data_IF_335092600300
#
_entry.id   IF_335092600300
#
_cell.length_a   1.000
_cell.length_b   1.000
_cell.length_c   1.000
_cell.angle_alpha   90.00
_cell.angle_beta   90.00
_cell.angle_gamma   90.00
#
_symmetry.space_group_name_H-M   'P 1'
#
loop_
_entity.id
_entity.type
_entity.pdbx_description
1 polymer ?
#
# COMPACT_ATOMS: atom_id res chain seq x y z
N UNK A 1 -20.27 -52.59 34.92
CA UNK A 1 -20.45 -51.38 34.50
C UNK A 1 -21.74 -50.76 34.34
N UNK A 2 -22.39 -49.74 35.24
CA UNK A 2 -23.84 -49.25 35.41
C UNK A 2 -24.14 -48.56 34.28
N UNK A 3 -25.74 -48.69 33.36
CA UNK A 3 -25.89 -48.24 32.17
C UNK A 3 -25.37 -46.36 32.24
N UNK A 4 -25.54 -46.18 33.43
CA UNK A 4 -25.35 -44.63 33.50
C UNK A 4 -23.91 -44.71 33.05
N UNK A 5 -22.58 -45.06 32.96
CA UNK A 5 -21.14 -44.97 32.82
C UNK A 5 -21.00 -45.37 31.67
N UNK A 6 -21.79 -45.85 30.84
CA UNK A 6 -21.48 -46.29 29.30
C UNK A 6 -22.46 -45.14 28.50
N UNK A 7 -23.43 -44.23 28.87
CA UNK A 7 -23.88 -42.87 28.03
C UNK A 7 -22.70 -41.97 28.33
N UNK A 8 -21.93 -41.38 29.63
CA UNK A 8 -20.75 -40.64 29.94
C UNK A 8 -19.46 -40.82 29.00
N UNK A 9 -19.46 -42.06 28.80
CA UNK A 9 -17.68 -42.41 28.08
C UNK A 9 -18.30 -42.20 26.85
N UNK A 10 -19.43 -42.52 25.94
CA UNK A 10 -19.82 -42.26 24.62
C UNK A 10 -19.98 -41.13 24.23
N UNK A 11 -20.92 -40.04 25.29
CA UNK A 11 -20.61 -38.40 25.02
C UNK A 11 -18.94 -38.32 24.69
N UNK A 12 -18.06 -38.48 25.93
CA UNK A 12 -17.21 -37.80 25.56
C UNK A 12 -16.30 -38.01 24.17
N UNK A 13 -16.32 -39.35 24.11
CA UNK A 13 -15.92 -39.84 22.72
C UNK A 13 -16.35 -38.86 21.49
N UNK A 14 -18.00 -38.48 21.21
CA UNK A 14 -18.42 -37.78 20.36
C UNK A 14 -17.75 -36.58 20.81
N UNK A 15 -17.34 -35.60 21.40
CA UNK A 15 -17.13 -34.10 21.35
C UNK A 15 -15.70 -34.10 21.12
N UNK A 16 -14.72 -35.17 21.41
CA UNK A 16 -13.77 -35.25 21.10
C UNK A 16 -13.34 -35.69 19.65
N UNK A 17 -14.22 -36.21 19.40
CA UNK A 17 -14.44 -36.25 17.45
C UNK A 17 -14.77 -34.85 17.00
N UNK A 18 -15.84 -34.31 17.76
CA UNK A 18 -15.60 -32.97 16.75
C UNK A 18 -15.43 -31.84 17.19
N UNK A 19 -14.15 -32.05 18.28
CA UNK A 19 -13.53 -31.01 18.90
C UNK A 19 -12.06 -31.13 17.78
N UNK A 20 -11.62 -32.43 17.48
CA UNK A 20 -10.61 -33.29 16.37
C UNK A 20 -10.68 -32.55 14.70
N UNK A 21 -12.10 -33.04 14.31
CA UNK A 21 -12.73 -32.56 13.22
C UNK A 21 -13.04 -30.89 12.95
N UNK A 22 -12.83 -30.26 14.27
CA UNK A 22 -13.26 -28.87 14.02
C UNK A 22 -11.38 -28.03 14.25
N UNK A 23 -10.90 -28.65 14.67
CA UNK A 23 -9.87 -27.79 14.77
C UNK A 23 -8.37 -28.48 13.47
N UNK A 24 -8.71 -29.44 12.99
CA UNK A 24 -7.88 -29.35 11.55
C UNK A 24 -8.60 -28.21 10.45
N UNK A 25 -9.91 -28.32 10.71
CA UNK A 25 -10.56 -27.19 9.50
C UNK A 25 -9.91 -25.98 9.85
N UNK A 26 -9.75 -25.66 11.36
CA UNK A 26 -8.95 -23.83 11.44
C UNK A 26 -7.45 -23.90 10.64
N UNK A 27 -6.64 -24.30 11.27
CA UNK A 27 -5.74 -24.34 10.94
C UNK A 27 -4.74 -24.36 9.67
N UNK A 28 -6.24 -25.04 8.81
CA UNK A 28 -5.34 -25.10 7.26
C UNK A 28 -5.36 -23.43 6.27
N UNK A 29 -5.80 -22.66 6.51
CA UNK A 29 -6.15 -21.10 6.00
C UNK A 29 -4.92 -20.87 5.56
N UNK A 30 -4.10 -20.30 6.72
CA UNK A 30 -3.02 -19.37 6.88
C UNK A 30 -1.37 -19.66 5.27
N UNK A 31 -1.60 -21.34 5.65
CA UNK A 31 -0.89 -22.00 5.00
C UNK A 31 -0.83 -21.88 3.85
N UNK A 32 -1.93 -21.99 3.30
CA UNK A 32 -2.55 -21.78 1.77
C UNK A 32 -2.28 -20.44 1.34
N UNK A 33 -2.75 -18.88 2.13
CA UNK A 33 -2.32 -18.00 1.82
C UNK A 33 -1.11 -17.74 1.76
N UNK A 34 0.09 -18.29 2.21
CA UNK A 34 1.33 -17.88 2.24
C UNK A 34 1.90 -18.88 1.31
N UNK A 35 1.98 -19.53 0.61
CA UNK A 35 1.90 -20.39 -0.14
C UNK A 35 1.48 -20.08 -1.60
N UNK A 36 0.54 -19.38 -2.01
CA UNK A 36 0.21 -18.55 -3.17
C UNK A 36 0.73 -16.89 -2.86
N UNK A 37 0.59 -16.19 -2.06
CA UNK A 37 2.18 -15.11 -1.58
C UNK A 37 3.35 -15.48 -2.49
N UNK A 38 3.99 -16.59 -1.52
CA UNK A 38 5.49 -16.90 -2.15
C UNK A 38 5.15 -17.09 -3.85
N UNK A 39 4.21 -18.03 -4.40
CA UNK A 39 4.49 -17.74 -5.77
C UNK A 39 4.33 -17.26 -6.71
N UNK A 40 3.35 -16.02 -6.15
CA UNK A 40 2.80 -14.32 -7.03
C UNK A 40 3.91 -14.20 -6.53
N UNK A 41 5.21 -14.02 -5.72
CA UNK A 41 6.48 -12.94 -5.42
C UNK A 41 7.18 -13.87 -6.63
N UNK A 42 7.45 -15.17 -6.73
CA UNK A 42 8.67 -15.97 -7.51
C UNK A 42 8.45 -15.69 -9.40
N UNK A 43 6.88 -15.73 -9.33
CA UNK A 43 6.05 -15.33 -11.01
C UNK A 43 6.80 -13.54 -11.42
N UNK A 44 6.59 -12.42 -10.28
CA UNK A 44 7.11 -11.76 -10.65
C UNK A 44 8.16 -10.98 -11.86
N UNK A 45 8.69 -11.81 -12.10
CA UNK A 45 10.09 -11.74 -13.06
C UNK A 45 9.33 -10.79 -14.34
N UNK A 46 10.29 -9.91 -15.07
CA UNK A 46 10.81 -9.64 -16.17
C UNK A 46 11.63 -9.20 -16.34
N UNK A 47 11.77 -9.16 -17.93
CA UNK A 47 13.26 -8.27 -18.36
C UNK A 47 12.15 -7.12 -19.09
N UNK A 48 11.11 -7.17 -19.96
CA UNK A 48 10.75 -6.08 -20.49
C UNK A 48 9.20 -5.73 -20.16
N UNK A 49 8.77 -4.91 -20.09
CA UNK A 49 7.30 -3.91 -19.41
C UNK A 49 6.32 -5.27 -19.97
N UNK A 50 6.53 -5.51 -21.11
CA UNK A 50 5.57 -6.42 -22.13
C UNK A 50 5.61 -8.00 -21.33
N UNK A 51 6.40 -8.38 -20.91
CA UNK A 51 6.41 -9.43 -20.00
C UNK A 51 5.34 -9.21 -19.03
N UNK A 52 5.05 -8.73 -18.33
CA UNK A 52 3.91 -8.31 -17.65
C UNK A 52 2.52 -8.28 -17.85
N UNK A 53 1.98 -8.67 -16.90
CA UNK A 53 0.34 -9.34 -17.18
C UNK A 53 -0.43 -8.81 -15.96
N UNK A 54 -1.35 -8.11 -15.86
CA UNK A 54 -2.25 -7.99 -14.38
C UNK A 54 -2.89 -10.14 -13.79
N UNK A 55 -2.82 -10.22 -12.97
CA UNK A 55 -3.94 -11.15 -12.48
C UNK A 55 -4.93 -10.47 -11.93
N UNK A 56 -6.13 -11.46 -11.61
CA UNK A 56 -7.06 -10.99 -11.15
C UNK A 56 -6.55 -10.77 -9.07
N UNK A 57 -6.80 -9.83 -8.33
CA UNK A 57 -6.62 -9.50 -7.52
C UNK A 57 -7.48 -10.42 -6.14
N UNK A 58 -7.28 -10.56 -5.22
CA UNK A 58 -7.97 -11.19 -3.97
C UNK A 58 -7.33 -11.08 -2.36
N UNK A 59 -8.20 -10.54 -1.70
CA UNK A 59 -7.39 -10.42 -0.56
C UNK A 59 -7.08 -11.71 -0.23
N UNK A 60 -5.75 -12.25 0.57
CA UNK A 60 -4.72 -10.94 0.98
C UNK A 60 -3.74 -10.70 0.25
N UNK A 61 -3.66 -11.32 -1.00
CA UNK A 61 -2.19 -10.80 -2.17
C UNK A 61 -2.07 -9.54 -2.70
N UNK A 62 -3.10 -8.58 -2.05
CA UNK A 62 -2.68 -7.14 -2.81
C UNK A 62 -3.85 -7.13 -3.63
N UNK A 63 -4.32 -5.59 -4.03
CA UNK A 63 -5.09 -5.15 -4.59
C UNK A 63 -4.72 -4.85 -6.42
N UNK A 64 -3.87 -4.77 -6.94
CA UNK A 64 -3.12 -5.06 -8.30
C UNK A 64 -1.74 -6.32 -8.15
N UNK A 65 -1.74 -7.29 -9.02
CA UNK A 65 -1.14 -8.21 -8.80
C UNK A 65 -0.81 -8.41 -10.08
N UNK A 66 0.70 -7.53 -10.67
CA UNK A 66 1.22 -8.32 -11.54
C UNK A 66 2.55 -9.05 -11.72
N UNK A 67 2.08 -10.19 -12.27
CA UNK A 67 2.99 -11.35 -12.99
C UNK A 67 3.57 -11.32 -14.50
N UNK A 68 4.38 -12.35 -14.61
CA UNK A 68 5.16 -12.23 -15.94
C UNK A 68 3.98 -13.28 -16.55
N UNK A 69 3.77 -12.86 -17.96
CA UNK A 69 2.44 -13.33 -18.79
C UNK A 69 2.91 -15.03 -18.89
N UNK A 70 4.20 -15.50 -18.73
CA UNK A 70 4.33 -17.47 -18.76
C UNK A 70 3.96 -17.04 -17.53
N UNK A 71 3.03 -16.94 -16.22
CA UNK A 71 2.93 -17.66 -15.30
C UNK A 71 1.87 -17.56 -14.94
N UNK A 72 0.82 -16.38 -15.67
CA UNK A 72 -0.40 -15.56 -15.32
C UNK A 72 -1.31 -16.71 -15.43
N UNK A 73 -1.90 -17.34 -15.93
CA UNK A 73 -2.82 -18.85 -16.07
C UNK A 73 -2.54 -19.80 -14.44
N UNK A 74 -1.32 -19.77 -14.18
CA UNK A 74 -0.73 -20.97 -12.84
C UNK A 74 -1.23 -19.91 -11.49
N UNK A 75 -0.60 -18.65 -11.51
CA UNK A 75 -0.52 -17.62 -10.73
C UNK A 75 -2.57 -17.87 -10.57
N UNK A 76 -3.51 -17.12 -12.09
CA UNK A 76 -4.71 -17.55 -11.21
C UNK A 76 -5.21 -18.95 -11.13
N UNK A 77 -4.83 -19.74 -11.47
CA UNK A 77 -5.48 -21.01 -10.93
C UNK A 77 -5.10 -20.87 -9.19
N UNK A 78 -4.27 -20.59 -8.94
CA UNK A 78 -3.91 -20.24 -7.24
C UNK A 78 -4.85 -19.59 -6.52
N UNK A 79 -4.73 -18.45 -7.05
CA UNK A 79 -5.56 -17.74 -6.39
C UNK A 79 -7.35 -17.89 -6.19
N UNK A 80 -7.79 -18.50 -7.45
CA UNK A 80 -9.03 -18.57 -7.66
C UNK A 80 -9.10 -19.78 -6.66
N UNK A 81 -8.54 -20.39 -6.32
CA UNK A 81 -8.95 -21.75 -5.29
C UNK A 81 -9.10 -20.76 -3.77
N UNK A 82 -8.29 -19.78 -3.30
CA UNK A 82 -8.64 -18.89 -2.30
C UNK A 82 -10.04 -18.28 -1.95
N UNK A 83 -10.17 -18.98 -0.88
CA UNK A 83 -11.60 -18.05 -0.34
C UNK A 83 -11.33 -16.95 -0.12
N UNK A 84 -11.46 -15.74 -0.33
CA UNK A 84 -11.10 -14.77 0.42
C UNK A 84 -12.59 -14.16 1.22
N UNK A 85 -12.17 -13.55 2.45
CA UNK A 85 -12.97 -13.03 3.20
C UNK A 85 -13.23 -11.43 3.85
N UNK A 86 -12.47 -10.77 2.93
CA UNK A 86 -11.90 -9.12 3.02
C UNK A 86 -12.32 -8.69 1.74
N UNK A 87 -12.26 -6.97 1.53
CA UNK A 87 -12.88 -5.97 1.17
C UNK A 87 -11.58 -5.40 1.25
N UNK A 88 -10.98 -4.85 0.29
CA UNK A 88 -10.22 -3.70 -0.16
C UNK A 88 -11.09 -2.72 -0.68
N UNK A 89 -10.05 -1.70 -0.40
CA UNK A 89 -10.43 -0.03 -0.64
C UNK A 89 -8.73 -0.13 -1.67
N UNK A 90 -8.30 -0.08 -3.18
CA UNK A 90 -7.35 -0.58 -4.14
C UNK A 90 -7.69 1.44 -4.45
N UNK A 91 -5.76 1.96 -4.54
CA UNK A 91 -5.83 3.00 -4.84
C UNK A 91 -6.04 2.61 -6.29
N UNK A 92 -5.78 3.89 -7.28
CA UNK A 92 -6.07 4.05 -8.90
C UNK A 92 -4.65 3.54 -9.57
N UNK A 93 -4.81 2.86 -10.33
CA UNK A 93 -3.55 2.87 -10.86
C UNK A 93 -3.43 3.49 -12.36
N UNK A 94 -1.68 4.30 -12.02
CA UNK A 94 -1.24 5.02 -13.63
C UNK A 94 -1.17 4.25 -14.14
N UNK A 95 -0.26 2.74 -13.78
CA UNK A 95 -0.39 1.34 -14.74
C UNK A 95 0.39 0.44 -14.16
N UNK A 96 1.93 -0.21 -15.15
CA UNK A 96 2.69 -1.06 -14.45
C UNK A 96 3.97 -1.13 -14.87
N UNK A 97 4.97 -1.25 -14.84
CA UNK A 97 6.34 -1.33 -15.44
C UNK A 97 7.00 -2.97 -14.68
N UNK A 98 8.49 -2.37 -15.38
CA UNK A 98 9.06 -4.16 -15.14
C UNK A 98 10.27 -2.95 -14.47
N UNK A 99 10.35 -3.44 -13.12
CA UNK A 99 11.13 -2.08 -12.17
C UNK A 99 12.24 -3.43 -11.38
N UNK A 100 13.86 -3.44 -11.85
CA UNK A 100 14.41 -4.25 -11.00
C UNK A 100 14.28 -5.12 -11.27
N UNK A 101 14.04 -5.77 -12.95
CA UNK A 101 13.33 -7.30 -13.40
C UNK A 101 12.69 -7.53 -12.60
N UNK A 102 11.23 -6.84 -11.58
CA UNK A 102 10.31 -7.36 -11.08
C UNK A 102 8.79 -6.60 -11.71
N UNK A 103 7.78 -7.15 -11.92
CA UNK A 103 6.12 -6.32 -12.50
C UNK A 103 5.78 -5.78 -11.01
N UNK A 104 5.46 -4.40 -11.78
CA UNK A 104 5.48 -3.67 -10.34
C UNK A 104 4.25 -2.90 -10.85
N UNK A 105 3.05 -2.83 -9.88
CA UNK A 105 1.84 -1.75 -10.06
C UNK A 105 2.72 -0.41 -10.24
N UNK A 106 2.72 0.75 -11.14
CA UNK A 106 2.82 2.00 -10.83
C UNK A 106 1.41 2.27 -10.37
N UNK A 107 1.51 3.12 -9.32
CA UNK A 107 0.13 3.89 -8.53
C UNK A 107 0.34 5.69 -9.30
N UNK A 108 -0.68 6.27 -9.17
CA UNK A 108 -0.78 7.98 -9.87
C UNK A 108 0.44 8.48 -8.97
N UNK A 109 0.79 7.46 -7.38
CA UNK A 109 1.72 8.03 -6.41
C UNK A 109 3.22 7.50 -6.43
N UNK A 110 3.75 7.08 -7.72
CA UNK A 110 5.00 7.07 -7.14
C UNK A 110 5.87 7.83 -7.46
N UNK A 111 6.53 7.98 -6.33
CA UNK A 111 7.75 9.27 -6.22
C UNK A 111 7.35 9.11 -4.36
N UNK A 112 6.66 8.84 -3.87
CA UNK A 112 6.29 9.14 -2.55
C UNK A 112 6.54 7.66 -1.66
N UNK A 113 7.93 7.30 -1.38
CA UNK A 113 8.31 6.52 -0.68
C UNK A 113 8.15 6.75 0.77
N UNK A 114 6.89 6.04 2.00
CA UNK A 114 6.78 6.60 2.85
C UNK A 114 8.09 6.63 4.11
N UNK A 115 9.00 5.98 4.03
CA UNK A 115 10.27 5.94 5.17
C UNK A 115 10.85 7.19 4.37
N UNK A 116 11.12 7.68 3.09
CA UNK A 116 11.50 8.89 2.85
C UNK A 116 10.76 9.72 2.97
N UNK A 117 9.65 10.13 2.96
CA UNK A 117 8.56 11.23 3.59
C UNK A 117 8.61 11.10 5.06
N UNK A 118 8.95 10.57 6.15
CA UNK A 118 9.29 10.15 7.45
C UNK A 118 10.97 10.59 7.38
N UNK A 119 11.66 10.37 7.01
CA UNK A 119 12.85 10.92 7.10
C UNK A 119 13.10 12.71 6.59
N UNK A 120 12.44 12.82 5.61
CA UNK A 120 12.20 14.49 5.18
C UNK A 120 11.36 14.71 6.25
N UNK A 121 10.68 14.14 6.73
CA UNK A 121 9.93 14.93 7.93
C UNK A 121 10.79 15.53 9.30
N UNK A 122 11.96 14.72 9.64
CA UNK A 122 12.83 14.85 10.69
C UNK A 122 13.83 16.03 10.25
N UNK A 123 13.82 16.44 8.86
CA UNK A 123 14.64 17.58 8.53
C UNK A 123 14.77 18.63 8.91
N UNK A 124 15.61 19.81 9.42
CA UNK A 124 15.32 21.04 9.56
C UNK A 124 15.02 22.13 8.70
N UNK A 125 14.14 22.68 8.44
CA UNK A 125 13.54 23.36 7.43
C UNK A 125 14.25 24.73 7.69
N UNK A 126 15.45 25.04 7.92
CA UNK A 126 15.88 25.99 8.01
C UNK A 126 15.96 27.34 6.69
N UNK A 127 16.22 26.57 5.71
CA UNK A 127 15.92 27.39 4.36
C UNK A 127 14.61 28.19 4.34
N UNK A 128 14.98 28.88 3.38
CA UNK A 128 13.96 29.98 2.90
C UNK A 128 13.03 29.53 1.90
N UNK A 129 11.74 29.18 2.33
CA UNK A 129 10.45 28.60 1.75
C UNK A 129 9.99 29.31 0.98
N UNK A 130 10.01 28.72 -0.21
CA UNK A 130 9.85 30.14 -1.81
C UNK A 130 8.01 29.69 -1.43
N UNK A 131 7.91 28.77 -2.03
CA UNK A 131 6.53 27.68 -2.42
C UNK A 131 6.26 26.25 -1.72
N UNK A 132 4.57 26.54 -1.59
CA UNK A 132 3.97 24.65 -0.85
C UNK A 132 2.98 24.58 -2.00
N UNK A 133 2.65 23.26 -2.38
CA UNK A 133 1.54 22.76 -2.90
C UNK A 133 1.36 21.47 -1.56
N UNK A 134 -0.47 21.54 -1.58
CA UNK A 134 -0.99 20.42 -1.05
C UNK A 134 -1.34 19.71 -2.03
N UNK A 135 -1.47 17.98 -1.86
CA UNK A 135 -1.89 17.20 -2.79
C UNK A 135 -2.79 16.23 -1.27
N UNK A 136 -4.18 16.83 -1.61
CA UNK A 136 -5.17 16.52 -0.44
C UNK A 136 -5.96 14.95 -0.40
N UNK A 137 -5.66 14.00 -1.87
CA UNK A 137 -5.82 13.01 -2.40
C UNK A 137 -4.50 12.04 -2.04
N UNK A 138 -3.79 12.71 -1.63
CA UNK A 138 -2.33 11.94 -1.39
C UNK A 138 -2.25 12.14 -0.04
N UNK A 139 -2.45 13.02 0.30
CA UNK A 139 -1.91 14.09 2.16
C UNK A 139 -0.64 13.76 1.83
N UNK A 140 -0.06 14.61 1.24
CA UNK A 140 1.30 14.48 0.69
C UNK A 140 1.25 16.84 0.79
N UNK A 141 2.40 17.61 1.42
CA UNK A 141 2.74 18.82 1.18
C UNK A 141 4.08 18.88 0.53
N UNK A 142 4.47 19.67 -0.35
CA UNK A 142 5.57 19.51 -1.21
C UNK A 142 5.97 20.92 -0.71
N UNK A 143 7.04 20.61 -0.15
CA UNK A 143 7.72 22.51 0.24
C UNK A 143 8.71 22.60 -0.92
N UNK A 144 8.92 23.74 -1.53
CA UNK A 144 9.92 24.22 -2.17
C UNK A 144 10.86 24.82 -1.83
N UNK A 145 12.35 24.74 -1.37
CA UNK A 145 13.51 25.10 -0.62
C UNK A 145 14.17 26.41 -1.76
N UNK A 146 14.25 27.23 -1.26
CA UNK A 146 15.36 28.06 -2.17
C UNK A 146 16.83 27.61 -1.74
N UNK A 147 17.37 27.02 -3.22
CA UNK A 147 18.77 26.93 -2.47
C UNK A 147 19.93 27.72 -3.31
N UNK A 148 20.61 28.93 -2.77
CA UNK A 148 21.40 29.60 -2.76
C UNK A 148 22.50 29.71 -3.84
N UNK A 149 23.03 27.97 -3.62
CA UNK A 149 24.33 27.25 -4.10
C UNK A 149 23.46 27.10 -5.83
N UNK A 150 22.65 26.43 -5.87
CA UNK A 150 22.36 25.89 -7.26
C UNK A 150 21.22 27.02 -8.04
N UNK A 151 20.67 28.06 -7.24
CA UNK A 151 19.82 28.90 -7.98
C UNK A 151 18.65 28.34 -7.96
N UNK A 152 18.23 27.36 -7.68
CA UNK A 152 17.00 26.37 -7.95
C UNK A 152 16.05 26.02 -6.76
N UNK A 153 14.94 25.75 -6.91
CA UNK A 153 13.68 25.17 -5.85
C UNK A 153 14.16 23.82 -5.73
N UNK A 154 14.37 23.21 -4.69
CA UNK A 154 14.35 21.50 -4.21
C UNK A 154 13.22 21.17 -3.59
N UNK A 155 12.45 20.50 -4.14
CA UNK A 155 10.82 20.33 -3.28
C UNK A 155 11.06 18.97 -2.60
N UNK A 156 10.91 19.25 -0.56
CA UNK A 156 10.83 18.32 -0.09
C UNK A 156 9.13 17.91 0.61
N UNK A 157 9.07 16.71 0.11
CA UNK A 157 7.85 16.24 0.32
C UNK A 157 7.75 15.70 1.74
N UNK A 158 6.93 16.06 2.50
CA UNK A 158 6.28 15.79 3.95
C UNK A 158 4.79 14.86 3.98
N UNK A 159 4.66 14.02 4.60
CA UNK A 159 3.50 13.41 4.84
C UNK A 159 2.66 13.96 5.96
N UNK A 160 0.99 14.63 5.18
CA UNK A 160 0.47 15.25 5.90
C UNK A 160 -0.68 14.32 6.87
N UNK A 161 -0.26 14.18 7.93
CA UNK A 161 -0.84 13.12 9.48
C UNK A 161 -1.73 14.28 10.33
N UNK A 162 -2.49 15.19 10.39
CA UNK A 162 -2.66 16.21 11.77
C UNK A 162 -3.57 15.80 12.99
N UNK A 163 -3.85 14.37 12.78
CA UNK A 163 -4.90 13.55 13.67
C UNK A 163 -2.96 12.99 14.59
N UNK A 164 -2.26 13.17 14.15
CA UNK A 164 -1.21 12.57 15.19
C UNK A 164 -0.42 13.70 15.84
N UNK A 165 -0.47 15.15 15.02
CA UNK A 165 0.17 16.12 15.43
C UNK A 165 1.52 16.24 14.93
N UNK A 166 1.66 16.06 13.78
CA UNK A 166 2.73 15.31 12.87
C UNK A 166 3.43 14.42 13.20
N UNK A 167 3.67 13.68 14.57
CA UNK A 167 4.29 13.09 15.34
C UNK A 167 5.69 12.58 14.53
N UNK A 168 7.06 12.79 14.88
CA UNK A 168 8.47 12.41 14.57
C UNK A 168 8.92 13.37 13.46
N UNK A 169 8.15 14.65 13.31
CA UNK A 169 8.34 15.61 12.62
C UNK A 169 9.37 16.28 13.58
N UNK A 170 10.41 17.29 12.56
CA UNK A 170 11.14 18.31 13.22
C UNK A 170 9.98 19.76 13.41
N UNK A 171 10.42 20.21 14.69
CA UNK A 171 9.91 21.40 15.08
C UNK A 171 9.32 22.38 13.80
N UNK A 172 10.47 22.94 12.70
CA UNK A 172 10.17 23.91 11.73
C UNK A 172 9.12 23.13 10.55
N UNK A 173 9.24 21.55 10.43
CA UNK A 173 8.34 20.65 9.61
C UNK A 173 6.88 21.09 10.45
N UNK A 174 6.78 21.04 11.88
CA UNK A 174 5.19 20.77 12.23
C UNK A 174 4.72 22.24 12.03
N UNK A 175 5.52 23.54 12.13
CA UNK A 175 5.01 24.64 12.20
C UNK A 175 4.79 24.65 10.30
N UNK A 176 4.92 24.53 9.61
CA UNK A 176 4.38 24.59 7.97
C UNK A 176 3.25 23.51 8.25
N UNK A 177 3.31 22.31 8.38
CA UNK A 177 2.16 21.77 8.57
C UNK A 177 0.87 22.04 9.58
N UNK A 178 1.08 23.05 10.22
CA UNK A 178 0.12 23.47 10.92
C UNK A 178 -0.37 24.44 9.91
N UNK A 179 0.38 25.38 9.87
CA UNK A 179 0.16 26.57 8.62
C UNK A 179 -0.94 25.76 7.68
N UNK A 180 -0.77 24.70 6.84
CA UNK A 180 -1.29 24.60 5.75
C UNK A 180 -2.77 23.81 6.54
N UNK A 181 -2.48 22.97 7.93
CA UNK A 181 -3.99 22.93 8.02
C UNK A 181 -4.64 24.07 8.26
N UNK A 182 -4.45 25.30 8.98
CA UNK A 182 -5.33 26.35 9.46
C UNK A 182 -6.05 26.44 8.12
N UNK A 183 -5.57 26.33 7.07
CA UNK A 183 -5.75 27.10 5.83
C UNK A 183 -6.56 25.99 4.62
N UNK A 184 -6.40 24.54 5.07
CA UNK A 184 -7.25 23.51 4.88
C UNK A 184 -8.65 24.09 5.44
N UNK A 185 -8.62 23.82 6.43
CA UNK A 185 -9.79 24.47 7.64
C UNK A 185 -10.33 25.51 7.68
N UNK A 186 -9.91 26.54 7.16
CA UNK A 186 -10.31 28.10 6.11
C UNK A 186 -10.81 27.44 4.96
N UNK A 187 -11.03 26.37 4.23
CA UNK A 187 -10.85 26.49 2.48
C UNK A 187 -10.01 27.27 1.86
N UNK A 188 -9.06 27.90 1.97
CA UNK A 188 -8.33 28.77 1.38
C UNK A 188 -7.05 27.87 1.15
N UNK A 189 -7.07 26.58 1.04
CA UNK A 189 -5.91 25.99 -0.09
C UNK A 189 -6.68 25.77 -1.52
N UNK A 190 -6.02 27.04 -2.30
CA UNK A 190 -5.94 26.28 -4.02
C UNK A 190 -5.50 26.16 -4.73
N UNK A 191 -6.26 25.13 -4.68
CA UNK A 191 -5.57 23.70 -5.49
C UNK A 191 -5.36 24.22 -7.07
N UNK A 192 -4.06 24.33 -7.16
CA UNK A 192 -3.63 24.38 -8.14
C UNK A 192 -3.90 23.05 -9.16
N UNK A 193 -4.27 22.62 -9.82
CA UNK A 193 -3.89 21.51 -10.59
C UNK A 193 -2.92 21.72 -11.16
N UNK A 194 -2.43 20.58 -11.37
CA UNK A 194 -1.24 20.83 -12.01
C UNK A 194 -1.47 20.44 -13.72
N UNK A 195 -2.25 21.21 -14.36
CA UNK A 195 -2.89 21.12 -15.90
C UNK A 195 -1.59 20.51 -16.73
N UNK A 196 -1.68 19.72 -17.04
CA UNK A 196 -0.02 18.84 -17.51
C UNK A 196 -0.72 19.01 -19.20
N UNK A 197 -0.13 20.34 -19.42
CA UNK A 197 0.21 20.60 -21.04
C UNK A 197 0.21 19.99 -21.46
N UNK A 198 -0.37 18.76 -22.27
CA UNK A 198 0.10 17.76 -23.40
C UNK A 198 0.01 18.52 -24.36
N UNK A 199 1.35 19.17 -25.09
CA UNK A 199 1.76 19.39 -26.25
C UNK A 199 2.01 18.59 -27.26
N UNK A 200 0.36 18.18 -27.62
CA UNK A 200 0.89 17.54 -29.28
C UNK A 200 1.36 18.10 -30.29
N UNK A 201 2.43 17.85 -30.12
CA UNK A 201 2.88 18.17 -31.77
C UNK A 201 2.60 17.32 -32.76
N UNK A 202 1.62 17.97 -33.31
CA UNK A 202 1.51 17.31 -35.57
C UNK A 202 2.16 18.41 -36.28
#
# INVERSE_FOLDING_TARGET
MTRNKKIIILGIIVVSLIAVGFSVWFFTSDRKANNIERAITEAQYCEVKSDCVQVESKCPFGCHTFVNKKEADRIQTLIDTYESRCAYLCLELKGYDCVNNKCKALYSNEGINRAELLENCTKDVSKRVDDTAFDSENKIVTIYLWDEESQDSIPLKLLYEPETDFAGCSDSAKDILRHIQELDEEGKIEFKAEEEEIELLE
#
